data_IF_751546082556
#
_entry.id   IF_751546082556
#
_cell.length_a   1.000
_cell.length_b   1.000
_cell.length_c   1.000
_cell.angle_alpha   90.00
_cell.angle_beta   90.00
_cell.angle_gamma   90.00
#
_symmetry.space_group_name_H-M   'P 1'
#
loop_
_entity.id
_entity.type
_entity.pdbx_description
1 polymer ?
#
# COMPACT_ATOMS: atom_id res chain seq x y z
N UNK A 1 17.54 6.61 -9.13
CA UNK A 1 17.59 6.93 -8.18
C UNK A 1 16.35 7.02 -7.00
N UNK A 2 16.41 6.20 -5.88
CA UNK A 2 14.99 6.38 -5.51
C UNK A 2 14.76 7.65 -4.43
N UNK A 3 14.13 8.18 -4.81
CA UNK A 3 13.24 9.63 -3.85
C UNK A 3 11.76 9.40 -3.74
N UNK A 4 11.12 8.14 -4.11
CA UNK A 4 9.83 8.27 -3.51
C UNK A 4 9.31 7.65 -2.29
N UNK A 5 10.45 6.77 -2.45
CA UNK A 5 10.24 5.81 -0.83
C UNK A 5 10.14 6.74 0.31
N UNK A 6 10.75 7.96 0.51
CA UNK A 6 11.38 8.64 1.46
C UNK A 6 10.20 9.43 2.17
N UNK A 7 9.53 10.01 0.40
CA UNK A 7 8.10 11.14 1.17
C UNK A 7 6.90 10.54 2.02
N UNK A 8 6.86 9.08 1.28
CA UNK A 8 5.81 8.16 1.86
C UNK A 8 5.41 7.97 3.64
N UNK A 9 7.25 7.92 4.20
CA UNK A 9 7.42 7.32 5.40
C UNK A 9 7.69 8.35 6.33
N UNK A 10 7.96 9.85 5.47
CA UNK A 10 7.57 11.09 6.49
C UNK A 10 6.34 11.17 6.83
N UNK A 11 5.59 11.29 5.84
CA UNK A 11 4.12 11.68 6.04
C UNK A 11 3.35 10.86 6.60
N UNK A 12 3.50 9.59 6.90
CA UNK A 12 3.00 8.61 7.90
C UNK A 12 3.50 9.02 9.22
N UNK A 13 4.30 9.20 9.66
CA UNK A 13 4.73 9.69 10.96
C UNK A 13 4.27 10.72 11.22
N UNK A 14 4.34 12.15 10.51
CA UNK A 14 3.87 13.08 10.78
C UNK A 14 1.92 12.90 10.88
N UNK A 15 1.47 11.88 9.95
CA UNK A 15 -0.01 11.79 10.78
C UNK A 15 -0.19 10.87 11.50
N UNK A 16 1.14 10.49 12.48
CA UNK A 16 0.88 9.23 13.62
C UNK A 16 1.27 10.65 15.08
N UNK A 17 1.77 11.48 14.75
CA UNK A 17 2.01 12.46 16.03
C UNK A 17 1.00 13.53 15.88
N UNK A 18 0.19 13.61 14.90
CA UNK A 18 -1.43 14.21 14.75
C UNK A 18 -2.46 13.79 15.88
N UNK A 19 -2.35 12.65 15.31
CA UNK A 19 -3.45 11.85 15.90
C UNK A 19 -2.48 10.88 17.27
N UNK A 20 -1.92 11.40 17.78
CA UNK A 20 -1.36 11.21 19.39
C UNK A 20 -1.29 12.12 20.44
N UNK A 21 -1.24 13.50 19.72
CA UNK A 21 -1.75 14.90 20.71
C UNK A 21 -3.20 14.91 21.02
N UNK A 22 -3.86 14.66 19.97
CA UNK A 22 -5.56 15.14 19.84
C UNK A 22 -6.46 14.38 21.09
N UNK A 23 -5.70 13.16 21.77
CA UNK A 23 -6.03 12.57 22.90
C UNK A 23 -5.71 13.32 24.01
N UNK A 24 -5.07 13.89 24.35
CA UNK A 24 -4.50 14.54 25.50
C UNK A 24 -5.58 16.10 25.81
N UNK A 25 -6.23 16.85 25.18
CA UNK A 25 -6.91 17.81 25.10
C UNK A 25 -8.69 17.98 25.37
N UNK A 26 -8.58 17.57 26.47
CA UNK A 26 -10.30 18.30 27.00
C UNK A 26 -11.26 17.32 27.65
N UNK A 27 -11.00 17.54 29.09
CA UNK A 27 -12.09 17.44 29.88
C UNK A 27 -13.64 18.42 28.94
N UNK A 28 -14.75 17.17 29.15
CA UNK A 28 -16.02 18.11 28.88
C UNK A 28 -16.70 16.65 28.27
N UNK A 29 -17.41 15.40 29.30
CA UNK A 29 -18.01 14.58 28.88
C UNK A 29 -19.18 15.69 27.70
N UNK A 30 -19.56 15.12 26.39
CA UNK A 30 -21.22 14.82 26.09
C UNK A 30 -20.79 15.10 24.87
N UNK A 31 -21.55 14.37 23.47
CA UNK A 31 -21.68 14.24 22.12
C UNK A 31 -20.27 14.35 21.95
N UNK A 32 -19.49 13.55 21.64
CA UNK A 32 -18.96 12.39 20.75
C UNK A 32 -19.97 12.22 18.76
N UNK A 33 -20.95 13.04 18.88
CA UNK A 33 -21.47 13.31 17.77
C UNK A 33 -21.58 12.36 16.91
N UNK A 34 -22.00 11.66 16.24
CA UNK A 34 -21.74 11.07 14.65
C UNK A 34 -20.49 11.19 13.82
N UNK A 35 -21.37 12.63 13.31
CA UNK A 35 -19.94 13.47 13.08
C UNK A 35 -18.86 13.53 13.21
N UNK A 36 -18.24 13.25 14.64
CA UNK A 36 -16.96 13.13 15.26
C UNK A 36 -16.49 11.90 14.68
N UNK A 37 -16.87 10.73 14.87
CA UNK A 37 -16.52 9.52 15.00
C UNK A 37 -16.43 9.49 13.37
N UNK A 38 -17.20 10.51 12.15
CA UNK A 38 -17.16 10.09 10.99
C UNK A 38 -15.90 10.81 10.62
N UNK A 39 -15.67 11.98 11.29
CA UNK A 39 -14.43 12.37 10.66
C UNK A 39 -12.76 12.42 11.68
N UNK A 40 -13.42 11.30 12.60
CA UNK A 40 -12.03 10.31 12.79
C UNK A 40 -11.60 9.15 11.66
N UNK A 41 -12.74 8.72 11.33
CA UNK A 41 -12.84 7.78 9.88
C UNK A 41 -12.38 8.41 8.67
N UNK A 42 -12.81 9.41 8.56
CA UNK A 42 -12.52 10.60 7.40
C UNK A 42 -10.96 10.63 7.64
N UNK A 43 -10.31 11.11 8.53
CA UNK A 43 -9.21 11.70 8.80
C UNK A 43 -8.25 10.29 8.88
N UNK A 44 -8.61 9.09 9.13
CA UNK A 44 -7.83 7.59 9.35
C UNK A 44 -7.89 7.49 7.32
N UNK A 45 -9.02 7.89 6.73
CA UNK A 45 -8.97 7.99 5.25
C UNK A 45 -8.56 8.99 4.48
N UNK A 46 -7.82 10.05 4.96
CA UNK A 46 -7.45 11.29 4.55
C UNK A 46 -6.31 10.74 3.66
N UNK A 47 -5.74 9.94 2.50
CA UNK A 47 -4.55 10.31 2.19
C UNK A 47 -4.81 11.52 0.96
N UNK A 48 -3.48 12.42 1.50
CA UNK A 48 -3.73 13.66 0.28
C UNK A 48 -2.26 12.80 -0.56
N UNK A 49 -2.43 11.86 -1.16
CA UNK A 49 -2.22 11.91 -2.52
C UNK A 49 -2.98 11.68 -4.09
N UNK A 50 -2.70 11.87 -4.85
CA UNK A 50 -3.44 11.62 -6.61
C UNK A 50 -3.69 10.41 -6.57
N UNK A 51 -4.35 9.86 -6.13
CA UNK A 51 -4.80 8.44 -6.12
C UNK A 51 -5.29 7.88 -7.87
N UNK A 52 -5.32 6.76 -8.48
CA UNK A 52 -5.60 6.86 -8.96
C UNK A 52 -7.06 6.02 -8.93
N UNK A 53 -7.95 6.09 -10.15
CA UNK A 53 -9.75 5.69 -10.13
C UNK A 53 -9.77 4.42 -9.18
N UNK A 54 -8.76 3.58 -9.72
CA UNK A 54 -8.62 2.10 -9.46
C UNK A 54 -8.03 1.97 -7.55
N UNK A 55 -7.17 2.84 -7.61
CA UNK A 55 -7.45 3.08 -6.08
C UNK A 55 -8.07 3.58 -5.22
N UNK A 56 -8.89 4.76 -5.67
CA UNK A 56 -10.04 5.13 -5.17
C UNK A 56 -11.27 4.29 -4.01
N UNK A 57 -11.36 3.52 -5.85
CA UNK A 57 -12.78 2.99 -5.13
C UNK A 57 -12.55 1.43 -4.61
N UNK A 58 -10.97 0.77 -4.56
CA UNK A 58 -10.26 -0.06 -3.68
C UNK A 58 -10.44 0.50 -2.07
N UNK A 59 -10.07 1.79 -1.96
CA UNK A 59 -9.77 2.89 -0.57
C UNK A 59 -11.59 2.75 -0.35
N UNK A 60 -12.50 3.03 -1.10
CA UNK A 60 -14.07 3.41 -0.87
C UNK A 60 -14.40 2.04 -0.74
N UNK A 61 -13.99 0.62 -1.01
CA UNK A 61 -14.40 -0.59 -0.19
C UNK A 61 -14.18 -1.03 0.98
N UNK A 62 -12.17 -0.75 1.20
CA UNK A 62 -11.92 -0.54 2.52
C UNK A 62 -12.89 0.31 3.72
N UNK A 63 -12.89 1.36 3.16
CA UNK A 63 -13.70 2.86 4.10
C UNK A 63 -15.02 1.73 4.45
N UNK A 64 -16.21 1.32 3.81
CA UNK A 64 -17.67 0.63 3.97
C UNK A 64 -17.17 -0.71 4.81
N UNK A 65 -16.43 -1.76 4.30
CA UNK A 65 -16.01 -2.70 5.11
C UNK A 65 -15.71 -2.47 6.41
N UNK A 66 -15.09 -1.38 6.82
CA UNK A 66 -14.51 -1.38 8.05
C UNK A 66 -15.21 -0.24 9.29
N UNK A 67 -15.93 0.41 8.42
CA UNK A 67 -16.66 1.55 8.86
C UNK A 67 -17.49 1.27 9.98
N UNK A 68 -18.23 0.34 9.49
CA UNK A 68 -19.00 -0.28 10.77
C UNK A 68 -18.30 -1.30 12.17
N UNK A 69 -17.09 -1.89 11.69
CA UNK A 69 -16.35 -2.01 12.88
C UNK A 69 -15.67 -1.63 14.03
N UNK A 70 -15.29 -0.56 12.76
CA UNK A 70 -14.49 1.15 13.92
C UNK A 70 -15.66 1.24 14.77
N UNK A 71 -16.80 1.38 14.47
CA UNK A 71 -17.88 2.51 15.11
C UNK A 71 -17.99 1.46 16.47
N UNK A 72 -18.43 0.06 16.24
CA UNK A 72 -18.91 -0.63 17.38
C UNK A 72 -17.46 -0.48 18.31
N UNK A 73 -16.00 -0.65 17.50
CA UNK A 73 -15.12 -0.60 18.50
C UNK A 73 -15.15 0.85 19.48
N UNK A 74 -14.94 1.79 19.11
CA UNK A 74 -15.29 2.82 19.63
C UNK A 74 -16.34 3.10 20.66
N UNK A 75 -17.59 2.74 20.25
CA UNK A 75 -18.57 2.57 21.24
C UNK A 75 -18.49 1.59 22.58
N UNK A 76 -17.19 0.32 22.34
CA UNK A 76 -17.44 -0.45 23.36
C UNK A 76 -16.26 -0.22 24.44
N UNK A 77 -15.30 1.16 23.56
CA UNK A 77 -14.25 1.46 24.65
C UNK A 77 -14.92 2.61 25.47
N UNK A 78 -15.71 3.40 25.05
CA UNK A 78 -16.70 4.10 25.72
C UNK A 78 -17.40 3.77 26.67
N UNK A 79 -18.11 2.71 26.72
CA UNK A 79 -18.58 2.25 27.84
C UNK A 79 -17.92 1.58 28.71
N UNK A 80 -16.62 0.93 28.30
CA UNK A 80 -15.58 0.41 29.36
C UNK A 80 -14.90 1.89 30.11
N UNK A 81 -14.88 2.94 29.34
CA UNK A 81 -13.73 4.27 30.08
C UNK A 81 -15.44 4.46 31.22
N UNK A 82 -16.69 4.57 31.11
CA UNK A 82 -17.15 4.45 32.12
C UNK A 82 -17.41 3.31 33.09
N UNK A 83 -17.01 2.38 33.20
CA UNK A 83 -16.63 1.16 33.94
C UNK A 83 -15.52 1.20 34.68
N UNK A 84 -14.85 0.86 36.54
CA UNK A 84 -14.08 0.86 36.97
C UNK A 84 -12.67 -0.67 36.40
N UNK A 85 -13.45 -1.03 35.31
CA UNK A 85 -12.77 -2.28 35.24
C UNK A 85 -11.78 -1.69 34.21
N UNK A 86 -10.28 -1.88 34.67
CA UNK A 86 -9.74 -0.88 33.62
C UNK A 86 -8.99 -2.48 32.39
N UNK A 87 -9.23 -3.27 33.20
CA UNK A 87 -9.32 -4.49 32.03
C UNK A 87 -9.84 -4.52 30.67
N UNK A 88 -10.93 -4.09 30.84
CA UNK A 88 -12.52 -4.05 30.11
C UNK A 88 -11.63 -2.52 29.27
N UNK A 89 -11.43 -1.38 29.53
CA UNK A 89 -10.47 -0.28 29.32
C UNK A 89 -9.38 -0.79 27.70
N UNK A 90 -8.89 -1.79 28.64
CA UNK A 90 -7.23 -2.00 27.75
C UNK A 90 -8.01 -3.33 26.86
N UNK A 91 -8.77 -3.75 26.84
CA UNK A 91 -8.79 -4.93 26.28
C UNK A 91 -10.01 -4.05 24.91
N UNK A 92 -10.50 -3.18 25.11
CA UNK A 92 -11.41 -1.96 23.88
C UNK A 92 -10.10 -1.28 23.29
N UNK A 93 -9.28 -0.46 23.76
CA UNK A 93 -8.09 -0.08 23.02
C UNK A 93 -7.59 -0.90 22.14
N UNK A 94 -7.26 -2.40 22.83
CA UNK A 94 -6.78 -3.08 21.70
C UNK A 94 -7.29 -3.57 20.27
N UNK A 95 -8.80 -3.26 20.42
CA UNK A 95 -9.72 -3.56 19.71
C UNK A 95 -9.56 -2.68 18.29
N UNK A 96 -9.85 -1.90 18.90
CA UNK A 96 -9.63 -0.59 18.36
C UNK A 96 -8.01 -0.29 17.31
N UNK A 97 -6.69 -0.76 18.12
CA UNK A 97 -5.60 -0.73 17.44
C UNK A 97 -5.62 -1.63 16.36
N UNK A 98 -5.75 -3.12 16.68
CA UNK A 98 -6.24 -4.05 15.79
C UNK A 98 -6.70 -3.94 14.47
N UNK A 99 -8.16 -3.12 14.72
CA UNK A 99 -8.70 -2.87 13.48
C UNK A 99 -8.10 -1.51 12.83
N UNK A 100 -7.47 -0.70 13.26
CA UNK A 100 -6.74 0.26 12.62
C UNK A 100 -5.28 -0.42 11.88
N UNK A 101 -4.69 -1.21 12.66
CA UNK A 101 -3.86 -1.88 12.04
C UNK A 101 -4.01 -2.57 10.39
N UNK A 102 -5.30 -3.47 10.89
CA UNK A 102 -5.51 -3.82 9.63
C UNK A 102 -6.00 -3.46 8.56
N UNK A 103 -6.85 -2.12 9.07
CA UNK A 103 -6.94 -1.02 7.98
C UNK A 103 -5.86 -0.52 7.23
N UNK A 104 -4.94 0.13 7.91
CA UNK A 104 -3.44 0.42 7.20
C UNK A 104 -2.85 -0.65 6.33
N UNK A 105 -2.92 -2.02 6.72
CA UNK A 105 -1.98 -3.02 6.07
C UNK A 105 -3.08 -3.33 4.50
N UNK A 106 -4.56 -3.33 4.48
CA UNK A 106 -4.93 -2.86 3.44
C UNK A 106 -5.21 -1.62 2.66
N UNK A 107 -4.76 -0.69 3.28
CA UNK A 107 -4.48 1.31 2.49
C UNK A 107 -3.35 0.55 1.87
N UNK A 108 -2.40 -0.05 2.12
CA UNK A 108 -0.68 -0.26 1.82
C UNK A 108 -0.58 -1.10 0.85
N UNK A 109 -1.62 -1.99 0.66
CA UNK A 109 -1.50 -2.89 -0.37
C UNK A 109 -2.18 -2.42 -1.73
N UNK A 110 -3.24 -1.52 -1.24
CA UNK A 110 -3.86 -0.92 -2.12
C UNK A 110 -2.93 0.25 -3.00
N UNK A 111 -2.08 1.14 -2.17
CA UNK A 111 -1.17 2.06 -2.61
C UNK A 111 0.25 1.22 -3.18
N UNK A 112 0.72 0.07 -2.56
CA UNK A 112 1.71 -0.46 -3.25
C UNK A 112 1.53 -1.33 -4.66
N UNK A 113 -0.29 -1.06 -5.09
CA UNK A 113 -0.48 -1.82 -6.18
C UNK A 113 -0.02 -1.31 -7.82
N UNK A 114 1.11 -1.51 -8.35
CA UNK A 114 1.87 -0.96 -9.58
C UNK A 114 0.80 -0.72 -10.67
N UNK A 115 0.68 0.71 -10.92
CA UNK A 115 -0.05 1.09 -12.21
C UNK A 115 0.38 0.07 -13.54
N UNK A 116 -1.09 -0.73 -14.02
CA UNK A 116 -1.12 -1.56 -14.89
C UNK A 116 -0.35 -1.07 -16.17
N UNK A 117 -0.75 0.26 -16.31
CA UNK A 117 -0.04 0.76 -17.87
C UNK A 117 1.73 0.67 -17.80
N UNK A 118 2.19 1.05 -16.63
CA UNK A 118 3.68 0.55 -16.21
C UNK A 118 4.08 -0.91 -16.14
N UNK A 119 3.31 -1.42 -15.73
CA UNK A 119 3.48 -2.84 -15.43
C UNK A 119 3.51 -3.81 -17.05
N UNK A 120 2.11 -3.04 -18.00
CA UNK A 120 2.15 -3.68 -19.45
C UNK A 120 3.59 -2.93 -20.23
N UNK A 121 4.19 -1.56 -19.94
CA UNK A 121 5.27 -1.42 -20.60
C UNK A 121 6.16 -1.91 -20.42
N UNK A 122 6.52 -2.29 -18.97
CA UNK A 122 7.86 -3.26 -18.53
C UNK A 122 8.06 -4.68 -19.24
N UNK A 123 6.68 -5.13 -19.56
CA UNK A 123 6.82 -6.68 -19.73
C UNK A 123 6.91 -6.35 -21.37
N UNK A 124 6.17 -5.66 -22.07
CA UNK A 124 6.81 -5.24 -23.28
C UNK A 124 7.98 -5.23 -23.72
N UNK A 125 8.50 -4.27 -22.80
CA UNK A 125 10.42 -3.72 -22.54
C UNK A 125 11.19 -4.88 -22.54
N UNK A 126 10.81 -5.72 -21.72
CA UNK A 126 11.39 -7.30 -21.40
C UNK A 126 11.12 -8.28 -22.30
N UNK A 127 9.96 -8.73 -22.81
CA UNK A 127 9.61 -9.29 -24.27
C UNK A 127 10.49 -9.19 -24.82
N UNK A 128 10.66 -7.96 -26.11
CA UNK A 128 11.41 -7.05 -26.77
C UNK A 128 13.04 -7.31 -26.34
N UNK A 129 13.78 -7.11 -25.01
CA UNK A 129 14.83 -7.51 -25.25
C UNK A 129 15.21 -8.97 -24.96
N UNK A 130 13.97 -10.02 -24.49
CA UNK A 130 14.55 -11.12 -24.69
C UNK A 130 14.23 -11.64 -26.21
N UNK A 131 13.54 -11.27 -26.63
CA UNK A 131 13.59 -11.50 -28.42
C UNK A 131 14.93 -11.07 -28.91
N UNK A 132 15.30 -9.71 -28.54
CA UNK A 132 17.13 -9.26 -29.41
C UNK A 132 17.87 -10.30 -28.49
N UNK A 133 17.96 -10.54 -27.71
CA UNK A 133 18.55 -11.39 -26.84
C UNK A 133 18.87 -12.70 -27.61
N UNK A 134 17.39 -13.71 -28.10
CA UNK A 134 17.91 -14.83 -28.58
C UNK A 134 18.31 -14.43 -30.18
N UNK A 135 17.57 -13.52 -30.81
CA UNK A 135 18.28 -13.26 -32.16
C UNK A 135 19.55 -12.85 -32.20
N UNK A 136 20.22 -12.31 -30.61
CA UNK A 136 21.62 -12.04 -30.85
C UNK A 136 22.26 -13.60 -30.71
N UNK A 137 21.75 -14.48 -30.07
CA UNK A 137 22.67 -15.25 -30.02
C UNK A 137 22.35 -16.45 -31.09
N UNK A 138 21.39 -16.43 -32.04
CA UNK A 138 21.21 -17.09 -32.84
C UNK A 138 21.69 -16.83 -33.80
N UNK A 139 22.30 -15.37 -34.30
CA UNK A 139 23.37 -14.63 -35.22
C UNK A 139 24.97 -15.00 -34.66
N UNK A 140 24.79 -15.09 -33.44
CA UNK A 140 26.34 -15.55 -33.07
C UNK A 140 27.24 -16.98 -33.43
N UNK A 141 25.80 -17.96 -33.60
CA UNK A 141 25.62 -18.92 -33.39
C UNK A 141 26.21 -19.77 -35.27
N UNK A 142 25.11 -18.75 -35.88
CA UNK A 142 25.53 -18.86 -37.43
C UNK A 142 26.77 -18.11 -37.58
N UNK A 143 27.39 -17.10 -37.30
CA UNK A 143 28.47 -16.63 -37.83
C UNK A 143 29.62 -17.44 -37.43
N UNK A 144 29.91 -18.07 -36.14
CA UNK A 144 30.57 -19.27 -35.71
C UNK A 144 30.53 -20.72 -36.71
N UNK A 145 29.17 -21.19 -37.31
CA UNK A 145 29.18 -21.93 -38.06
C UNK A 145 30.15 -21.72 -39.20
N UNK A 146 29.62 -20.33 -40.09
CA UNK A 146 29.82 -19.98 -41.41
C UNK A 146 31.57 -19.67 -41.24
N UNK A 147 32.05 -19.19 -40.14
CA UNK A 147 33.79 -19.11 -40.05
C UNK A 147 34.30 -21.08 -39.72
N UNK A 148 33.47 -21.43 -39.15
CA UNK A 148 34.03 -23.10 -39.06
C UNK A 148 34.19 -23.23 -40.43
N UNK A 149 33.19 -23.57 -41.51
CA UNK A 149 32.95 -24.37 -42.90
C UNK A 149 34.12 -23.33 -43.66
N UNK A 150 33.92 -22.13 -43.46
CA UNK A 150 35.15 -21.36 -44.57
C UNK A 150 36.39 -22.27 -43.83
N UNK A 151 36.46 -22.11 -42.44
CA UNK A 151 37.94 -23.02 -41.86
C UNK A 151 38.36 -23.98 -42.61
N UNK A 152 37.12 -25.59 -42.64
CA UNK A 152 37.47 -26.59 -42.95
C UNK A 152 37.45 -26.68 -45.06
N UNK A 153 36.99 -25.22 -45.25
CA UNK A 153 37.42 -25.14 -46.34
C UNK A 153 38.83 -25.15 -47.07
N UNK A 154 39.09 -24.34 -46.49
CA UNK A 154 40.50 -23.87 -46.86
C UNK A 154 41.58 -24.28 -46.50
N UNK A 155 41.51 -25.23 -45.19
CA UNK A 155 41.86 -26.44 -44.41
C UNK A 155 41.91 -27.91 -45.62
N UNK A 156 41.92 -27.70 -46.74
CA UNK A 156 40.91 -28.95 -47.68
C UNK A 156 41.80 -28.67 -49.22
N UNK A 157 42.33 -27.27 -49.37
CA UNK A 157 43.18 -26.95 -50.50
C UNK A 157 44.76 -27.02 -50.52
#
# INVERSE_FOLDING_TARGET
MRLGSLIAVCLLTALWMAVGQSVAASAGVSDLDDNKIRQLVEDAFKVKVSLRPDQRQELDKVKRKWEQPLREAYQKKRQAELSDDETKKIAASREILRIRNQISEEIEKILATPDPAVVKKLQEAQNRMEQAQREARERARQQKLRAAQQKNKANRR
#
